data_IF_672467138734
#
_entry.id   IF_672467138734
#
_cell.length_a   1.000
_cell.length_b   1.000
_cell.length_c   1.000
_cell.angle_alpha   90.00
_cell.angle_beta   90.00
_cell.angle_gamma   90.00
#
_symmetry.space_group_name_H-M   'P 1'
#
loop_
_entity.id
_entity.type
_entity.pdbx_description
1 polymer ?
#
# COMPACT_ATOMS: atom_id res chain seq x y z
N UNK A 1 -16.70 -0.38 -8.56
CA UNK A 1 -16.92 -1.13 -9.81
C UNK A 1 -14.87 -1.87 -10.11
N UNK A 2 -15.43 -3.33 -10.26
CA UNK A 2 -14.19 -3.87 -10.53
C UNK A 2 -13.91 -3.66 -11.95
N UNK A 3 -12.36 -3.09 -11.52
CA UNK A 3 -11.96 -3.00 -13.48
C UNK A 3 -11.89 -4.21 -13.72
N UNK A 4 -12.02 -4.74 -14.94
CA UNK A 4 -11.95 -6.25 -15.59
C UNK A 4 -10.54 -5.73 -15.63
N UNK A 5 -9.15 -6.37 -15.85
CA UNK A 5 -8.10 -6.50 -16.19
C UNK A 5 -8.49 -6.51 -18.20
N UNK A 6 -7.95 -5.44 -18.71
CA UNK A 6 -8.14 -5.87 -20.10
C UNK A 6 -6.77 -6.50 -21.10
N UNK A 7 -5.73 -6.29 -20.08
CA UNK A 7 -4.89 -7.32 -20.76
C UNK A 7 -4.05 -8.40 -20.21
N UNK A 8 -3.63 -9.32 -20.45
CA UNK A 8 -2.54 -10.04 -19.59
C UNK A 8 -1.45 -9.44 -19.06
N UNK A 9 -1.07 -9.41 -17.99
CA UNK A 9 0.02 -8.72 -17.28
C UNK A 9 0.71 -9.80 -16.15
N UNK A 10 2.09 -9.45 -16.14
CA UNK A 10 3.08 -9.98 -15.66
C UNK A 10 4.01 -8.96 -15.01
N UNK A 11 4.33 -9.58 -13.82
CA UNK A 11 5.88 -8.48 -13.62
C UNK A 11 6.48 -9.63 -12.36
N UNK A 12 8.14 -9.24 -12.38
CA UNK A 12 8.66 -10.26 -11.19
C UNK A 12 8.74 -9.21 -10.11
N UNK A 13 8.79 -10.14 -9.03
CA UNK A 13 9.42 -9.86 -7.50
C UNK A 13 11.04 -9.70 -7.66
N UNK A 14 11.41 -10.40 -8.35
CA UNK A 14 13.19 -9.69 -8.55
C UNK A 14 13.68 -9.04 -9.25
N UNK A 15 12.52 -8.03 -9.93
CA UNK A 15 12.58 -7.02 -10.31
C UNK A 15 11.47 -5.70 -10.17
N UNK A 16 11.03 -5.78 -8.79
CA UNK A 16 9.94 -5.18 -8.54
C UNK A 16 9.65 -3.68 -8.90
N UNK A 17 8.55 -3.00 -8.69
CA UNK A 17 8.52 -1.35 -9.33
C UNK A 17 8.91 -0.48 -8.19
N UNK A 18 8.63 -1.16 -6.77
CA UNK A 18 9.22 -0.59 -5.61
C UNK A 18 9.95 -1.35 -4.51
N UNK A 19 10.69 -1.21 -3.59
CA UNK A 19 11.61 -1.79 -2.47
C UNK A 19 11.20 -0.87 -1.82
N UNK A 20 11.11 -1.37 -0.26
CA UNK A 20 10.54 -0.22 1.06
C UNK A 20 11.83 -1.52 1.80
N UNK A 21 12.65 -0.20 2.71
CA UNK A 21 13.23 -1.35 3.69
C UNK A 21 13.08 -0.62 4.97
N UNK A 22 12.85 -1.72 5.92
CA UNK A 22 12.76 -0.92 7.31
C UNK A 22 13.42 -1.79 8.26
N UNK A 23 13.83 -1.53 9.47
CA UNK A 23 14.44 -2.23 10.77
C UNK A 23 14.15 -4.07 10.42
N UNK A 24 15.13 -4.42 10.10
CA UNK A 24 15.14 -5.85 10.43
C UNK A 24 14.31 -6.32 9.37
N UNK A 25 13.97 -5.93 8.10
CA UNK A 25 12.68 -6.14 6.55
C UNK A 25 12.70 -5.42 5.43
N UNK A 26 12.29 -6.10 4.72
CA UNK A 26 11.79 -5.37 3.30
C UNK A 26 10.73 -6.05 3.06
N UNK A 27 9.89 -5.05 2.25
CA UNK A 27 9.50 -5.65 1.20
C UNK A 27 9.44 -5.00 -0.32
N UNK A 28 9.18 -5.51 -1.31
CA UNK A 28 9.48 -5.87 -2.52
C UNK A 28 7.91 -6.12 -3.29
N UNK A 29 7.74 -5.12 -4.14
CA UNK A 29 6.09 -4.31 -4.59
C UNK A 29 5.90 -4.57 -6.03
N UNK A 30 5.31 -5.45 -6.50
CA UNK A 30 4.69 -5.70 -7.84
C UNK A 30 3.34 -4.68 -7.87
N UNK A 31 3.33 -3.71 -9.17
CA UNK A 31 1.88 -3.66 -9.31
C UNK A 31 1.08 -3.84 -10.57
N UNK A 32 0.25 -4.60 -10.92
CA UNK A 32 -0.64 -4.99 -11.80
C UNK A 32 -1.78 -4.48 -11.76
N UNK A 33 -1.86 -3.10 -12.57
CA UNK A 33 -3.38 -2.30 -12.56
C UNK A 33 -3.41 -1.92 -10.87
N UNK A 34 -4.93 -2.65 -10.71
CA UNK A 34 -5.59 -2.53 -9.20
C UNK A 34 -4.99 -3.30 -8.40
N UNK A 35 -3.95 -4.19 -8.65
CA UNK A 35 -3.65 -5.15 -7.90
C UNK A 35 -2.33 -5.24 -7.48
N UNK A 36 -2.11 -5.65 -6.70
CA UNK A 36 -0.38 -6.22 -6.41
C UNK A 36 -0.24 -6.68 -5.03
N UNK A 37 1.16 -7.56 -5.78
CA UNK A 37 1.78 -8.73 -5.13
C UNK A 37 3.09 -8.03 -4.30
N UNK A 38 3.51 -8.22 -2.90
CA UNK A 38 4.45 -8.18 -2.15
C UNK A 38 4.83 -9.54 -1.73
N UNK A 39 6.29 -9.18 -1.92
CA UNK A 39 7.23 -10.04 -1.37
C UNK A 39 7.75 -9.47 -0.13
N UNK A 40 7.66 -10.08 1.18
CA UNK A 40 7.70 -9.79 2.36
C UNK A 40 8.86 -10.23 3.14
N UNK A 41 10.06 -10.07 2.99
CA UNK A 41 11.30 -10.68 4.36
C UNK A 41 11.39 -10.03 5.29
N UNK A 42 11.48 -10.85 6.24
CA UNK A 42 11.51 -10.42 7.92
C UNK A 42 13.04 -11.23 8.46
N UNK A 43 13.93 -10.44 8.64
CA UNK A 43 14.83 -11.39 9.15
C UNK A 43 14.26 -11.30 10.85
N UNK A 44 15.49 -12.22 11.34
CA UNK A 44 15.21 -12.91 12.81
C UNK A 44 15.62 -11.94 14.04
N UNK A 45 14.74 -11.64 14.83
CA UNK A 45 14.08 -10.14 15.46
C UNK A 45 13.26 -9.69 15.35
N UNK A 46 13.16 -9.19 14.38
CA UNK A 46 11.77 -8.89 13.76
C UNK A 46 10.48 -9.03 14.19
N UNK A 47 10.23 -8.02 14.57
CA UNK A 47 8.60 -8.00 15.55
C UNK A 47 7.86 -6.74 15.32
N UNK A 48 6.60 -6.18 14.92
CA UNK A 48 5.97 -5.65 14.41
C UNK A 48 5.48 -4.73 15.35
N UNK A 49 5.76 -4.73 16.54
CA UNK A 49 5.58 -3.86 17.83
C UNK A 49 6.80 -3.20 17.79
N UNK A 50 7.68 -3.46 17.78
CA UNK A 50 8.79 -2.85 17.69
C UNK A 50 9.33 -2.28 16.43
N UNK A 51 9.58 -2.82 15.07
CA UNK A 51 9.85 -2.52 13.77
C UNK A 51 8.54 -1.67 13.24
N UNK A 52 8.00 -1.87 13.29
CA UNK A 52 6.44 -1.02 12.51
C UNK A 52 5.56 -0.35 13.05
N UNK A 53 5.41 -0.85 14.50
CA UNK A 53 4.62 0.51 15.22
C UNK A 53 4.76 1.78 15.17
N UNK A 54 6.14 2.09 15.53
CA UNK A 54 6.76 3.65 15.63
C UNK A 54 6.27 4.41 14.43
N UNK A 55 6.19 3.83 13.16
CA UNK A 55 6.12 4.11 12.06
C UNK A 55 4.86 4.05 11.27
N UNK A 56 3.77 2.85 11.51
CA UNK A 56 2.07 2.78 11.72
C UNK A 56 1.58 4.04 12.43
N UNK A 57 1.75 4.14 14.16
CA UNK A 57 1.49 5.11 15.26
C UNK A 57 -0.18 4.43 15.29
N UNK A 58 -0.08 2.79 15.03
CA UNK A 58 -1.15 2.32 15.52
C UNK A 58 -0.63 1.37 16.89
N UNK A 59 -1.45 1.00 17.66
CA UNK A 59 -1.57 -0.04 18.78
C UNK A 59 -0.78 -1.44 18.46
N UNK A 60 -1.56 -1.71 17.41
CA UNK A 60 -1.49 -3.57 16.83
C UNK A 60 -1.69 -2.93 15.06
N UNK A 61 -1.25 -3.75 14.49
CA UNK A 61 -1.81 -3.69 12.83
C UNK A 61 -3.19 -3.48 12.35
N UNK A 62 -3.10 -2.64 11.59
CA UNK A 62 -4.58 -2.81 11.25
C UNK A 62 -4.70 -3.14 9.92
N UNK A 63 -3.79 -3.77 9.29
CA UNK A 63 -4.08 -3.92 7.79
C UNK A 63 -4.28 -5.72 8.11
N UNK A 64 -5.39 -5.80 6.85
CA UNK A 64 -5.60 -7.03 6.74
C UNK A 64 -4.93 -7.56 5.47
N UNK A 65 -3.86 -8.66 5.75
CA UNK A 65 -3.28 -9.46 5.19
C UNK A 65 -3.13 -10.58 4.77
N UNK A 66 -3.37 -11.09 3.74
CA UNK A 66 -3.34 -12.33 2.58
C UNK A 66 -2.41 -12.81 2.02
N UNK A 67 -1.81 -13.95 2.18
CA UNK A 67 -0.93 -14.19 1.66
C UNK A 67 -0.52 -15.52 1.57
N UNK A 68 0.68 -15.89 1.32
CA UNK A 68 1.45 -17.23 1.03
C UNK A 68 2.94 -17.34 2.16
N UNK A 69 3.18 -18.47 2.77
CA UNK A 69 4.48 -18.46 3.50
C UNK A 69 5.27 -18.88 2.75
N UNK A 70 6.26 -18.70 2.17
CA UNK A 70 7.57 -19.32 1.22
C UNK A 70 8.44 -20.28 2.76
N UNK A 71 8.85 -19.24 3.32
CA UNK A 71 10.04 -19.98 4.42
C UNK A 71 10.21 -18.88 5.86
N UNK A 72 10.43 -19.80 6.15
CA UNK A 72 10.73 -19.36 8.00
C UNK A 72 9.26 -19.74 8.55
N UNK A 73 9.36 -18.77 10.09
CA UNK A 73 8.21 -19.24 10.72
C UNK A 73 7.76 -17.64 11.25
N UNK A 74 6.29 -17.39 11.08
CA UNK A 74 5.90 -16.10 12.03
C UNK A 74 4.81 -16.39 12.73
N UNK A 75 4.94 -15.87 14.07
CA UNK A 75 4.03 -16.04 15.04
C UNK A 75 3.31 -14.75 15.07
N UNK A 76 1.50 -15.05 14.76
CA UNK A 76 0.67 -13.93 14.83
C UNK A 76 -0.12 -13.81 16.77
N UNK A 77 -0.16 -12.85 16.83
CA UNK A 77 -1.02 -12.76 18.31
C UNK A 77 -2.06 -11.84 17.80
N UNK A 78 -3.73 -11.97 18.07
CA UNK A 78 -4.58 -11.05 17.85
C UNK A 78 -4.55 -10.24 19.24
N UNK A 79 -5.54 -9.45 19.13
CA UNK A 79 -5.64 -8.74 20.38
C UNK A 79 -7.12 -9.07 21.40
N UNK A 80 -7.53 -10.14 20.42
CA UNK A 80 -8.59 -11.20 21.11
C UNK A 80 -7.59 -12.05 21.79
N UNK A 81 -6.55 -12.45 22.23
CA UNK A 81 -5.64 -13.38 22.58
C UNK A 81 -5.45 -14.56 22.36
N UNK A 82 -6.10 -14.87 20.29
CA UNK A 82 -5.89 -15.57 19.71
C UNK A 82 -4.92 -16.07 19.37
N UNK A 83 -4.07 -16.63 19.00
CA UNK A 83 -2.63 -16.95 19.06
C UNK A 83 -2.35 -18.03 17.42
N UNK A 84 -1.52 -17.99 16.94
CA UNK A 84 -0.97 -18.58 15.68
C UNK A 84 0.31 -18.83 15.30
N UNK A 85 0.57 -19.63 14.96
CA UNK A 85 1.62 -19.49 13.91
C UNK A 85 1.55 -20.30 12.54
N UNK A 86 2.55 -19.26 11.69
CA UNK A 86 2.38 -19.32 9.94
C UNK A 86 3.41 -19.77 9.52
N UNK A 87 3.69 -21.50 9.23
CA UNK A 87 5.13 -21.93 8.51
C UNK A 87 4.61 -22.34 7.30
N UNK A 88 5.93 -22.58 6.50
CA UNK A 88 6.28 -23.04 5.56
C UNK A 88 5.10 -23.45 4.42
N UNK A 89 4.69 -22.67 3.23
CA UNK A 89 3.82 -24.04 2.80
C UNK A 89 2.42 -23.34 3.00
N UNK A 90 2.09 -22.97 4.33
CA UNK A 90 1.10 -22.49 4.67
C UNK A 90 0.69 -20.96 3.63
N UNK A 91 -1.12 -20.57 3.13
CA UNK A 91 -1.90 -19.42 2.42
C UNK A 91 -2.30 -19.64 4.23
N UNK A 92 -2.19 -18.01 4.25
CA UNK A 92 -3.30 -17.37 5.84
C UNK A 92 -3.70 -16.41 5.37
N UNK A 93 -4.74 -15.69 6.21
CA UNK A 93 -5.76 -14.59 6.13
C UNK A 93 -5.21 -13.93 7.96
N UNK A 94 -4.59 -12.34 7.92
CA UNK A 94 -4.58 -12.16 9.14
C UNK A 94 -5.17 -10.93 9.10
N UNK A 95 -6.74 -10.66 9.96
CA UNK A 95 -7.48 -9.69 10.05
C UNK A 95 -6.35 -8.69 10.73
N UNK A 96 -7.25 -7.22 10.44
CA UNK A 96 -6.69 -6.11 11.04
C UNK A 96 -6.81 -6.43 12.52
N UNK A 97 -5.85 -5.82 14.00
CA UNK A 97 -5.68 -6.24 15.15
C UNK A 97 -4.77 -7.13 15.48
N UNK A 98 -3.37 -6.97 15.03
CA UNK A 98 -2.61 -8.18 15.53
C UNK A 98 -1.20 -7.53 15.72
N UNK A 99 -0.31 -7.79 16.67
CA UNK A 99 1.27 -8.22 16.72
C UNK A 99 1.71 -9.10 16.07
N UNK A 100 2.75 -9.28 15.27
CA UNK A 100 3.60 -10.58 15.01
C UNK A 100 4.97 -10.63 15.16
N UNK A 101 5.77 -11.76 14.71
CA UNK A 101 6.98 -11.73 15.18
C UNK A 101 7.85 -13.00 14.54
N UNK A 102 9.03 -12.94 14.00
CA UNK A 102 10.21 -14.00 13.72
C UNK A 102 10.28 -15.30 14.20
N UNK A 103 9.92 -16.46 14.74
CA UNK A 103 10.09 -17.17 15.22
C UNK A 103 11.40 -18.28 14.96
N UNK A 104 12.60 -17.94 15.15
CA UNK A 104 13.80 -19.07 15.26
C UNK A 104 15.02 -17.95 14.47
N UNK A 105 15.94 -18.49 13.98
CA UNK A 105 16.31 -17.99 13.08
C UNK A 105 17.01 -18.13 11.84
N UNK A 106 15.98 -18.65 11.39
CA UNK A 106 15.86 -18.54 9.77
C UNK A 106 14.66 -17.18 9.02
N UNK A 107 14.81 -16.18 8.28
CA UNK A 107 13.84 -15.41 7.89
C UNK A 107 12.60 -15.97 7.30
N UNK A 108 11.64 -14.80 7.52
CA UNK A 108 10.24 -15.18 6.78
C UNK A 108 10.86 -14.49 5.46
N UNK A 109 9.87 -15.03 4.81
CA UNK A 109 9.83 -14.95 3.30
C UNK A 109 8.43 -15.41 3.06
N UNK A 110 7.52 -14.19 3.17
CA UNK A 110 6.24 -14.35 2.44
C UNK A 110 5.58 -13.17 1.09
N UNK A 111 4.40 -14.23 0.48
CA UNK A 111 4.38 -13.03 -0.75
C UNK A 111 2.69 -12.91 -0.29
N UNK A 112 2.54 -11.56 -0.07
CA UNK A 112 1.27 -10.59 0.17
C UNK A 112 0.71 -10.16 -0.56
N UNK A 113 -0.94 -10.13 -1.18
CA UNK A 113 -1.59 -9.93 -1.96
C UNK A 113 -2.17 -9.00 -1.86
N UNK A 114 -2.24 -8.50 -0.68
CA UNK A 114 -3.34 -7.76 -0.03
C UNK A 114 -2.58 -6.07 -0.83
N UNK A 115 -3.46 -5.05 -1.03
CA UNK A 115 -3.09 -3.78 -1.66
C UNK A 115 -2.94 -2.72 -0.55
N UNK A 116 -2.94 -3.37 0.86
CA UNK A 116 -3.42 -2.44 1.81
C UNK A 116 -2.08 -2.53 2.90
N UNK A 117 -1.41 -4.18 2.41
CA UNK A 117 -0.12 -3.87 2.71
C UNK A 117 0.79 -2.69 1.85
N UNK A 118 0.85 -2.34 0.69
CA UNK A 118 1.01 -1.53 0.43
C UNK A 118 0.97 -0.17 0.31
N UNK A 119 -0.35 0.29 0.94
CA UNK A 119 -0.51 1.74 1.72
C UNK A 119 0.04 2.00 3.43
N UNK A 120 -0.01 0.57 4.00
CA UNK A 120 0.83 0.90 5.32
C UNK A 120 2.21 1.42 5.02
N UNK A 121 3.02 0.83 4.09
CA UNK A 121 4.70 1.23 4.03
C UNK A 121 4.43 2.21 3.26
N UNK A 122 3.49 2.83 2.70
CA UNK A 122 3.29 4.31 1.89
C UNK A 122 3.92 5.09 2.53
N UNK A 123 3.00 5.45 4.20
CA UNK A 123 2.97 6.37 4.76
C UNK A 123 4.42 6.98 5.10
N UNK A 124 5.24 6.26 5.05
CA UNK A 124 6.36 7.19 5.55
C UNK A 124 7.44 7.46 4.68
N UNK A 125 6.87 7.83 3.23
CA UNK A 125 7.65 7.80 2.26
C UNK A 125 7.13 9.98 2.06
N UNK A 126 5.67 10.15 2.65
CA UNK A 126 5.06 11.01 2.44
C UNK A 126 5.59 12.14 3.49
N UNK A 127 5.72 11.50 4.81
CA UNK A 127 5.94 12.17 6.02
C UNK A 127 7.65 12.41 5.94
N UNK A 128 8.45 11.85 5.83
CA UNK A 128 9.92 11.81 5.74
C UNK A 128 10.07 13.38 4.54
N UNK A 129 9.19 13.59 3.11
CA UNK A 129 9.19 14.10 2.41
C UNK A 129 8.29 15.61 2.22
N UNK A 130 7.49 15.53 3.85
CA UNK A 130 6.29 16.58 4.40
C UNK A 130 7.44 17.32 5.38
N UNK A 131 8.62 17.01 5.75
CA UNK A 131 9.55 17.85 6.48
C UNK A 131 10.66 18.53 5.92
N UNK A 132 10.69 18.36 4.73
CA UNK A 132 11.51 19.25 3.97
C UNK A 132 11.10 20.27 3.66
N UNK A 133 10.34 20.67 3.29
CA UNK A 133 9.71 21.95 2.58
C UNK A 133 9.39 23.30 4.06
N UNK A 134 9.88 23.26 5.32
CA UNK A 134 9.91 23.95 6.28
C UNK A 134 11.11 24.59 6.18
N UNK A 135 12.29 24.14 5.28
CA UNK A 135 13.50 24.92 4.98
C UNK A 135 13.86 25.99 4.29
N UNK A 136 12.64 26.60 3.58
CA UNK A 136 13.01 27.30 2.27
C UNK A 136 12.15 27.95 2.45
N UNK A 137 12.28 29.33 3.29
CA UNK A 137 11.42 30.94 3.25
C UNK A 137 11.34 31.40 2.15
N UNK A 138 10.23 31.85 2.13
CA UNK A 138 10.14 32.87 1.33
C UNK A 138 9.78 33.07 -0.23
N UNK A 139 8.71 32.49 -0.88
CA UNK A 139 7.81 33.65 -1.82
C UNK A 139 6.33 33.23 -1.50
N UNK A 140 5.77 33.79 -0.51
CA UNK A 140 4.22 33.43 -0.65
C UNK A 140 3.86 34.93 -2.19
N UNK A 141 3.33 34.55 -3.61
CA UNK A 141 2.62 35.03 -4.08
C UNK A 141 1.18 34.34 -4.42
N UNK A 142 0.47 34.59 -4.15
CA UNK A 142 -0.98 34.29 -4.56
C UNK A 142 -1.33 34.14 -6.27
N UNK A 143 -1.49 33.02 -6.58
CA UNK A 143 -1.33 32.75 -8.37
C UNK A 143 -3.32 33.23 -7.92
N UNK A 144 -3.68 34.01 -7.85
CA UNK A 144 -5.24 34.59 -8.29
C UNK A 144 -4.70 34.64 -10.27
N UNK A 145 -5.67 33.62 -10.69
CA UNK A 145 -5.60 33.64 -12.29
C UNK A 145 -6.10 32.37 -13.00
N UNK A 146 -7.02 31.67 -12.20
CA UNK A 146 -7.27 30.23 -12.74
C UNK A 146 -8.95 29.74 -12.73
N UNK A 147 -9.41 30.84 -12.47
CA UNK A 147 -11.03 31.05 -12.41
C UNK A 147 -12.20 31.45 -13.37
N UNK A 148 -11.52 32.05 -14.52
CA UNK A 148 -12.14 32.62 -15.42
C UNK A 148 -12.26 31.78 -17.26
N UNK A 149 -12.07 31.04 -17.26
CA UNK A 149 -11.80 29.97 -18.13
C UNK A 149 -12.86 28.50 -18.28
N UNK A 150 -13.75 28.54 -17.45
CA UNK A 150 -14.93 27.35 -17.32
C UNK A 150 -16.37 28.01 -17.71
N UNK A 151 -16.32 29.11 -17.52
CA UNK A 151 -17.39 29.97 -18.03
C UNK A 151 -17.91 29.91 -19.13
N UNK A 152 -17.58 30.11 -20.17
CA UNK A 152 -17.49 30.44 -21.56
C UNK A 152 -17.89 29.03 -22.59
N UNK A 153 -17.86 28.01 -21.93
CA UNK A 153 -18.03 26.79 -23.15
C UNK A 153 -19.34 26.18 -22.93
N UNK A 154 -20.56 26.55 -21.92
CA UNK A 154 -21.54 25.76 -21.87
C UNK A 154 -22.87 26.08 -22.85
N UNK A 155 -22.77 27.64 -23.42
CA UNK A 155 -23.78 28.30 -24.24
C UNK A 155 -23.87 27.92 -26.02
N UNK A 156 -23.28 26.95 -26.38
CA UNK A 156 -23.30 27.00 -27.68
C UNK A 156 -23.48 25.61 -27.79
N UNK A 157 -24.32 25.16 -27.29
CA UNK A 157 -25.11 23.46 -27.68
C UNK A 157 -26.22 23.15 -27.30
N UNK A 158 -27.22 24.34 -27.03
CA UNK A 158 -28.74 24.49 -26.90
C UNK A 158 -29.29 25.18 -28.07
N UNK A 159 -29.00 25.28 -29.39
CA UNK A 159 -29.82 26.18 -30.46
C UNK A 159 -29.74 25.77 -31.62
N UNK A 160 -31.42 25.33 -32.56
CA UNK A 160 -31.41 24.92 -33.26
C UNK A 160 -32.51 23.96 -33.50
N UNK A 161 -33.16 23.39 -32.98
CA UNK A 161 -34.38 23.01 -33.77
C UNK A 161 -35.24 23.70 -34.94
N UNK A 162 -35.41 23.10 -36.54
CA UNK A 162 -36.60 23.29 -37.11
C UNK A 162 -36.77 21.92 -38.01
N UNK A 163 -37.92 21.13 -37.94
CA UNK A 163 -38.85 20.76 -38.94
C UNK A 163 -38.44 20.86 -40.35
N UNK A 164 -38.60 19.89 -41.11
CA UNK A 164 -39.29 20.02 -42.48
C UNK A 164 -40.28 19.02 -42.98
N UNK A 165 -41.16 18.28 -43.26
CA UNK A 165 -41.72 17.07 -43.44
C UNK A 165 -41.30 17.45 -45.22
N UNK A 166 -41.55 15.59 -45.17
CA UNK A 166 -41.97 14.94 -46.49
C UNK A 166 -41.74 13.59 -47.20
#
# INVERSE_FOLDING_TARGET
MVRAFESLQKKSLDSPDETRTFENGKAQIATLGDFSASRIVLEPGWRWSENIKPIAGTDTCQVLHTGYQVSGRMHVRMEDGTEEEVGPGEAYVIPPGHDAWVVGDEPVVSVDMSSATVELYAKKVTDTVGGVTDTVGGVTEPVSGVTDTVRGTTDKLLGGGKEEQR
#
